data_IF_504985574305
#
_entry.id   IF_504985574305
#
_cell.length_a   1.000
_cell.length_b   1.000
_cell.length_c   1.000
_cell.angle_alpha   90.00
_cell.angle_beta   90.00
_cell.angle_gamma   90.00
#
_symmetry.space_group_name_H-M   'P 1'
#
loop_
_entity.id
_entity.type
_entity.pdbx_description
1 polymer ?
#
# COMPACT_ATOMS: atom_id res chain seq x y z
N UNK A 1 0.64 -8.29 -4.46
CA UNK A 1 1.11 -9.48 -4.37
C UNK A 1 2.59 -10.35 -4.27
N UNK A 2 3.50 -9.65 -4.39
CA UNK A 2 4.83 -10.54 -4.58
C UNK A 2 5.03 -10.90 -3.58
N UNK A 3 5.90 -11.68 -3.15
CA UNK A 3 6.08 -12.35 -1.53
C UNK A 3 7.24 -11.57 -0.84
N UNK A 4 8.01 -10.80 -1.60
CA UNK A 4 9.00 -10.28 -1.10
C UNK A 4 8.58 -8.64 -0.58
N UNK A 5 7.42 -8.39 -1.04
CA UNK A 5 7.30 -7.08 -0.61
C UNK A 5 5.67 -7.55 1.08
N UNK A 6 5.38 -8.41 0.82
CA UNK A 6 4.37 -9.01 2.17
C UNK A 6 4.83 -8.89 3.44
N UNK A 7 5.70 -9.33 3.69
CA UNK A 7 6.49 -9.07 5.43
C UNK A 7 6.86 -8.29 5.40
N UNK A 8 7.55 -7.25 5.02
CA UNK A 8 8.29 -6.14 5.29
C UNK A 8 6.97 -5.06 5.58
N UNK A 9 6.16 -4.81 4.75
CA UNK A 9 4.64 -4.25 4.70
C UNK A 9 4.12 -4.67 5.66
N UNK A 10 3.74 -5.91 6.15
CA UNK A 10 3.15 -6.20 7.50
C UNK A 10 3.92 -5.69 8.60
N UNK A 11 5.17 -6.09 8.96
CA UNK A 11 5.90 -5.64 10.01
C UNK A 11 5.62 -3.79 10.46
N UNK A 12 5.91 -3.30 8.97
CA UNK A 12 5.75 -1.90 9.37
C UNK A 12 4.44 -1.58 10.05
N UNK A 13 3.77 -1.86 8.99
CA UNK A 13 1.92 -1.20 9.44
C UNK A 13 1.92 -1.90 11.17
N UNK A 14 2.23 -3.14 11.65
CA UNK A 14 1.86 -3.48 12.66
C UNK A 14 2.39 -2.38 13.61
N UNK A 15 3.55 -1.99 13.43
CA UNK A 15 4.70 -1.40 14.19
C UNK A 15 4.38 -0.06 14.20
N UNK A 16 4.04 0.72 12.94
CA UNK A 16 3.03 1.99 12.94
C UNK A 16 2.27 1.90 13.37
N UNK A 17 1.14 1.74 13.22
CA UNK A 17 -0.45 2.01 13.89
C UNK A 17 -0.09 0.56 15.31
N UNK A 18 0.52 0.02 15.71
CA UNK A 18 0.82 -0.21 17.33
C UNK A 18 -0.96 -1.59 17.16
N UNK A 19 -0.75 -2.44 16.14
CA UNK A 19 -1.61 -3.02 16.24
C UNK A 19 -0.95 -5.11 15.77
N UNK A 20 -1.77 -5.64 16.12
CA UNK A 20 -1.37 -7.46 16.35
C UNK A 20 -1.84 -7.58 14.64
N UNK A 21 -3.08 -7.86 13.93
CA UNK A 21 -3.24 -8.29 12.61
C UNK A 21 -3.31 -6.79 11.82
N UNK A 22 -3.17 -7.38 10.72
CA UNK A 22 -3.21 -6.79 8.99
C UNK A 22 -4.00 -7.25 8.52
N UNK A 23 -5.22 -6.56 7.85
CA UNK A 23 -5.95 -6.65 6.60
C UNK A 23 -4.83 -6.89 5.37
N UNK A 24 -4.41 -7.39 4.35
CA UNK A 24 -3.85 -7.56 3.34
C UNK A 24 -4.33 -7.70 1.87
N UNK A 25 -4.62 -6.55 1.23
CA UNK A 25 -4.87 -6.68 -0.30
C UNK A 25 -4.12 -6.53 -1.32
N UNK A 26 -4.20 -7.18 -1.85
CA UNK A 26 -3.16 -8.19 -2.76
C UNK A 26 -3.54 -8.10 -4.05
N UNK A 27 -2.72 -7.51 -5.36
CA UNK A 27 -2.97 -7.48 -6.41
C UNK A 27 -1.93 -7.31 -7.59
N UNK A 28 -1.69 -7.75 -8.41
CA UNK A 28 -0.56 -7.75 -9.76
C UNK A 28 -0.20 -6.23 -9.81
N UNK A 29 0.63 -5.54 -9.55
CA UNK A 29 0.56 -4.53 -10.06
C UNK A 29 -0.41 -3.34 -9.40
N UNK A 30 -0.93 -3.40 -8.19
CA UNK A 30 -1.87 -2.45 -7.38
C UNK A 30 -1.82 -1.23 -7.48
N UNK A 31 -0.58 -0.26 -7.49
CA UNK A 31 -0.34 0.85 -7.65
C UNK A 31 -1.07 1.44 -9.16
N UNK A 32 -0.47 0.43 -10.23
CA UNK A 32 -0.95 1.20 -11.34
C UNK A 32 -2.65 1.33 -11.67
N UNK A 33 -3.79 0.66 -10.84
CA UNK A 33 -4.90 0.89 -11.11
C UNK A 33 -5.58 0.42 -9.90
N UNK A 34 -5.86 1.49 -8.89
CA UNK A 34 -6.63 1.34 -7.45
C UNK A 34 -8.18 0.88 -8.11
N UNK A 35 -8.65 0.00 -8.41
CA UNK A 35 -9.84 -0.75 -8.83
C UNK A 35 -11.24 -0.85 -7.84
N UNK A 36 -12.15 -0.08 -7.83
CA UNK A 36 -13.66 -0.72 -7.98
C UNK A 36 -13.04 -1.85 -6.66
N UNK A 37 -12.42 -3.31 -7.29
CA UNK A 37 -12.53 -4.13 -6.12
C UNK A 37 -11.41 -4.12 -5.05
N UNK A 38 -10.24 -3.19 -5.22
CA UNK A 38 -9.46 -2.89 -4.03
C UNK A 38 -10.01 -1.95 -3.22
N UNK A 39 -10.95 -1.09 -3.86
CA UNK A 39 -11.78 0.15 -3.07
C UNK A 39 -12.51 -0.83 -2.37
N UNK A 40 -13.64 -1.68 -2.11
CA UNK A 40 -14.22 -2.61 -2.14
C UNK A 40 -13.44 -3.07 -0.79
N UNK A 41 -12.62 -3.75 -1.15
CA UNK A 41 -11.57 -4.24 0.30
C UNK A 41 -11.35 -3.30 0.94
N UNK A 42 -11.16 -1.87 0.55
CA UNK A 42 -10.59 -1.36 1.77
C UNK A 42 -11.63 -0.75 2.49
N UNK A 43 -12.65 -0.55 1.74
CA UNK A 43 -14.16 -0.01 2.48
C UNK A 43 -14.83 -0.85 3.51
N UNK A 44 -14.53 -2.41 3.03
CA UNK A 44 -14.66 -3.70 4.09
C UNK A 44 -13.43 -3.80 5.21
N UNK A 45 -12.67 -3.24 5.25
CA UNK A 45 -11.42 -3.31 6.31
C UNK A 45 -12.14 -2.10 7.14
N UNK A 46 -11.83 -0.86 6.71
CA UNK A 46 -12.21 0.41 7.62
C UNK A 46 -13.66 0.12 8.15
N UNK A 47 -14.94 -0.43 7.53
CA UNK A 47 -16.21 -0.21 7.90
C UNK A 47 -16.48 -1.34 8.81
N UNK A 48 -16.20 -2.48 8.00
CA UNK A 48 -16.54 -3.83 8.79
C UNK A 48 -15.28 -4.35 10.01
N UNK A 49 -14.36 -3.88 10.09
CA UNK A 49 -12.95 -4.47 10.37
C UNK A 49 -12.57 -3.22 11.63
N UNK A 50 -12.56 -1.76 11.40
CA UNK A 50 -12.88 -0.87 12.35
C UNK A 50 -10.81 -0.21 11.84
N UNK A 51 -10.00 -0.39 10.82
CA UNK A 51 -9.15 -0.06 10.43
C UNK A 51 -8.62 1.46 10.52
N UNK A 52 -7.90 2.06 11.04
CA UNK A 52 -7.80 3.40 11.27
C UNK A 52 -6.76 3.71 10.40
N UNK A 53 -6.06 3.27 9.57
CA UNK A 53 -4.94 3.85 8.52
C UNK A 53 -4.86 2.65 7.28
N UNK A 54 -4.04 3.19 6.26
CA UNK A 54 -4.04 2.29 5.24
C UNK A 54 -2.44 2.85 4.44
N UNK A 55 -2.03 1.69 4.58
CA UNK A 55 -0.37 1.64 4.02
C UNK A 55 -0.49 0.85 2.16
N UNK A 56 -0.05 2.07 1.60
CA UNK A 56 0.03 1.58 0.14
C UNK A 56 1.56 1.06 -0.43
N UNK A 57 1.90 0.25 -0.72
CA UNK A 57 2.86 -0.36 -0.92
C UNK A 57 3.34 -0.56 -2.83
N UNK A 58 4.18 -0.10 -3.01
CA UNK A 58 4.75 -0.20 -4.26
C UNK A 58 6.56 -0.92 -4.11
N UNK A 59 6.65 -1.37 -4.96
CA UNK A 59 8.16 -2.30 -5.26
C UNK A 59 8.90 -2.24 -6.14
N UNK A 60 9.88 -2.31 -6.21
CA UNK A 60 10.89 -2.60 -7.42
C UNK A 60 10.54 -3.82 -8.05
N UNK A 61 11.14 -3.76 -9.20
CA UNK A 61 10.86 -5.07 -10.28
C UNK A 61 9.58 -5.54 -9.91
N UNK A 62 8.45 -5.05 -10.18
CA UNK A 62 7.08 -5.65 -10.11
C UNK A 62 6.88 -6.04 -11.94
N UNK A 63 6.33 -7.58 -11.42
CA UNK A 63 6.17 -7.97 -12.67
C UNK A 63 4.37 -7.97 -13.64
N UNK A 64 3.77 -7.31 -12.16
CA UNK A 64 2.33 -7.20 -13.04
C UNK A 64 2.41 -5.42 -13.33
N UNK A 65 3.24 -4.64 -13.23
CA UNK A 65 3.16 -3.19 -13.62
C UNK A 65 5.17 -3.04 -13.74
N UNK A 66 5.64 -3.53 -14.97
CA UNK A 66 7.23 -3.66 -15.55
C UNK A 66 7.41 -2.08 -15.88
N UNK A 67 7.49 -1.05 -15.12
CA UNK A 67 8.19 0.01 -14.94
C UNK A 67 8.89 0.48 -14.62
N UNK A 68 9.36 1.40 -14.61
CA UNK A 68 10.89 2.26 -13.97
C UNK A 68 10.40 1.73 -12.36
N UNK A 69 11.72 2.33 -11.16
CA UNK A 69 11.01 2.41 -10.12
C UNK A 69 10.86 3.81 -9.54
N UNK A 70 11.31 5.26 -10.41
CA UNK A 70 11.00 6.46 -9.95
C UNK A 70 8.66 6.65 -10.79
N UNK A 71 8.77 6.06 -11.51
CA UNK A 71 7.59 5.63 -12.32
C UNK A 71 6.75 4.95 -11.30
N UNK A 72 6.84 3.62 -10.31
CA UNK A 72 6.14 3.10 -9.72
C UNK A 72 6.33 4.32 -8.38
N UNK A 73 7.02 4.81 -7.89
CA UNK A 73 6.55 5.72 -6.78
C UNK A 73 6.25 6.55 -7.29
N UNK A 74 5.77 7.25 -8.01
CA UNK A 74 5.39 8.22 -8.50
C UNK A 74 3.51 7.41 -8.85
N UNK A 75 3.34 6.50 -9.33
CA UNK A 75 2.17 5.64 -8.98
C UNK A 75 1.60 5.55 -7.57
N UNK A 76 2.67 5.44 -6.64
CA UNK A 76 2.39 4.72 -5.11
C UNK A 76 1.78 6.07 -4.74
N UNK A 77 2.55 6.98 -4.86
CA UNK A 77 1.91 8.33 -4.21
C UNK A 77 0.30 8.76 -4.90
N UNK A 78 0.50 9.25 -6.39
CA UNK A 78 -1.21 9.02 -6.60
C UNK A 78 -1.33 7.95 -6.43
N UNK A 79 -1.52 7.15 -5.68
CA UNK A 79 -2.60 6.16 -5.43
C UNK A 79 -3.13 6.26 -3.67
N UNK A 80 -1.94 6.45 -2.66
CA UNK A 80 -2.24 6.69 -1.67
C UNK A 80 -2.93 8.55 -1.65
N UNK A 81 -2.65 9.35 -2.78
CA UNK A 81 -3.62 10.47 -2.61
C UNK A 81 -5.34 10.08 -2.69
N UNK A 82 -5.44 9.01 -3.71
CA UNK A 82 -6.53 8.95 -3.95
C UNK A 82 -7.49 8.38 -3.22
N UNK A 83 -6.64 7.56 -1.74
CA UNK A 83 -7.38 6.67 -0.74
C UNK A 83 -7.50 7.59 0.11
N UNK A 84 -6.92 8.56 0.44
CA UNK A 84 -6.55 9.80 1.11
C UNK A 84 -8.01 10.47 0.83
N UNK A 85 -8.39 11.42 -0.35
CA UNK A 85 -9.15 11.31 -0.84
C UNK A 85 -10.64 10.73 -0.35
N UNK A 86 -10.48 9.41 -0.53
CA UNK A 86 -11.94 8.46 0.26
C UNK A 86 -12.17 8.42 1.15
N UNK A 87 -10.56 8.82 1.83
CA UNK A 87 -10.96 8.63 3.53
C UNK A 87 -10.42 9.37 4.10
N UNK A 88 -10.49 10.85 4.24
CA UNK A 88 -9.71 11.72 5.31
C UNK A 88 -9.71 11.92 6.22
N UNK A 89 -10.38 10.91 7.02
CA UNK A 89 -9.87 10.79 8.46
C UNK A 89 -9.17 9.80 8.88
N UNK A 90 -8.52 8.86 7.77
CA UNK A 90 -7.29 7.50 8.00
C UNK A 90 -6.23 8.12 7.59
N UNK A 91 -5.22 8.05 8.55
CA UNK A 91 -4.25 8.32 7.96
C UNK A 91 -3.34 6.89 6.93
N UNK A 92 -2.90 7.79 5.62
CA UNK A 92 -2.74 6.50 4.34
C UNK A 92 -0.95 7.04 4.22
N UNK A 93 -0.23 6.03 4.01
CA UNK A 93 1.19 6.07 4.12
C UNK A 93 1.33 5.53 3.16
N UNK A 94 1.99 6.12 1.86
CA UNK A 94 3.00 5.64 0.80
C UNK A 94 4.30 4.77 1.14
N UNK A 95 4.18 3.38 0.99
CA UNK A 95 6.05 2.84 1.21
C UNK A 95 6.46 2.88 -0.18
N UNK A 96 7.67 2.59 -0.03
CA UNK A 96 8.50 1.85 -1.16
C UNK A 96 9.44 0.58 -0.76
N UNK A 97 9.29 -0.39 -1.29
CA UNK A 97 9.79 -1.60 -0.58
C UNK A 97 10.89 -2.19 -2.00
N UNK A 98 12.32 -1.22 -1.97
CA UNK A 98 13.08 -1.82 -2.95
C UNK A 98 13.65 -3.27 -2.75
N UNK A 99 14.17 -4.04 -3.72
CA UNK A 99 15.01 -5.61 -3.77
C UNK A 99 15.97 -5.42 -3.03
N UNK A 100 16.36 -5.74 -2.26
CA UNK A 100 17.55 -6.29 -1.42
C UNK A 100 17.36 -4.90 -0.26
N UNK A 101 16.78 -4.01 -0.06
CA UNK A 101 17.01 -3.15 0.67
C UNK A 101 15.48 -2.58 1.62
N UNK A 102 15.44 -2.15 2.27
CA UNK A 102 14.63 -1.53 3.59
C UNK A 102 13.81 -0.85 3.04
N UNK A 103 12.65 -0.97 3.35
CA UNK A 103 11.34 -0.15 3.01
C UNK A 103 11.39 1.54 3.88
N UNK A 104 11.11 1.90 2.79
CA UNK A 104 10.93 3.53 2.73
C UNK A 104 9.45 4.22 2.98
N UNK A 105 9.26 5.13 3.68
CA UNK A 105 8.32 6.19 3.66
C UNK A 105 8.58 6.93 2.30
N UNK A 106 7.22 6.99 1.70
CA UNK A 106 7.35 8.00 -0.12
C UNK A 106 6.83 9.53 0.76
N UNK A 107 7.76 10.18 0.35
CA UNK A 107 7.57 11.82 0.51
C UNK A 107 7.17 12.31 -0.73
N UNK A 108 5.83 13.30 -0.93
CA UNK A 108 5.54 13.74 -2.55
C UNK A 108 6.51 14.67 -2.38
#
# INVERSE_FOLDING_TARGET
MDGRVQIPVMIFTRARFGVDFVDMITEAGAVADINDGVRLHVRISVEAHGSRGIVVAAHSDCAGNPISDQEQQSQCLAAARLLQSDWPELEVIPVWVPVGGDLEILNP
#
